data_IF_514596010043
#
_entry.id   IF_514596010043
#
_cell.length_a   1.000
_cell.length_b   1.000
_cell.length_c   1.000
_cell.angle_alpha   90.00
_cell.angle_beta   90.00
_cell.angle_gamma   90.00
#
_symmetry.space_group_name_H-M   'P 1'
#
loop_
_entity.id
_entity.type
_entity.pdbx_description
1 polymer ?
#
# COMPACT_ATOMS: atom_id res chain seq x y z
N UNK A 1 -12.38 2.35 -11.15
CA UNK A 1 -11.67 3.62 -10.66
C UNK A 1 -11.08 4.60 -10.99
N UNK A 2 -11.82 5.32 -10.83
CA UNK A 2 -11.38 7.14 -10.89
C UNK A 2 -10.54 7.52 -10.32
N UNK A 3 -9.63 8.40 -10.34
CA UNK A 3 -8.37 9.08 -9.90
C UNK A 3 -8.95 9.96 -8.28
N UNK A 4 -9.79 10.32 -8.38
CA UNK A 4 -10.53 11.12 -6.70
C UNK A 4 -10.61 9.42 -5.88
N UNK A 5 -11.69 8.78 -6.34
CA UNK A 5 -11.74 7.62 -6.07
C UNK A 5 -10.55 6.78 -5.66
N UNK A 6 -9.60 6.93 -5.95
CA UNK A 6 -8.77 6.46 -5.31
C UNK A 6 -7.89 6.69 -4.76
N UNK A 7 -7.68 8.16 -4.47
CA UNK A 7 -6.70 8.52 -3.58
C UNK A 7 -7.87 8.79 -2.22
N UNK A 8 -8.93 8.66 -2.41
CA UNK A 8 -10.27 8.63 -0.98
C UNK A 8 -9.98 7.37 -0.22
N UNK A 9 -9.57 6.23 -1.44
CA UNK A 9 -9.64 5.13 -1.10
C UNK A 9 -8.62 4.98 0.48
N UNK A 10 -7.22 5.24 -0.13
CA UNK A 10 -5.98 5.28 0.02
C UNK A 10 -5.91 5.75 1.52
N UNK A 11 -6.33 6.76 1.19
CA UNK A 11 -6.57 8.06 2.39
C UNK A 11 -7.34 7.75 3.82
N UNK A 12 -8.30 7.07 3.52
CA UNK A 12 -9.17 6.34 4.19
C UNK A 12 -8.28 5.13 5.04
N UNK A 13 -7.27 4.73 4.65
CA UNK A 13 -6.02 3.59 4.97
C UNK A 13 -7.33 2.64 5.72
N UNK A 14 -6.32 1.48 5.65
CA UNK A 14 -6.91 0.21 5.77
C UNK A 14 -5.72 -0.63 6.62
N UNK A 15 -6.00 -1.44 7.34
CA UNK A 15 -4.79 -2.65 8.05
C UNK A 15 -4.63 -4.14 6.86
N UNK A 16 -3.32 -4.06 6.34
CA UNK A 16 -2.74 -4.83 5.97
C UNK A 16 -1.63 -5.92 6.70
N UNK A 17 -1.64 -7.16 6.51
CA UNK A 17 -0.16 -7.85 7.15
C UNK A 17 1.20 -7.48 6.39
N UNK A 18 1.87 -6.71 6.63
CA UNK A 18 3.27 -6.23 6.45
C UNK A 18 4.29 -7.26 6.97
N UNK A 19 4.64 -7.78 5.59
CA UNK A 19 6.33 -8.72 6.33
C UNK A 19 7.84 -7.75 6.61
N UNK A 20 7.94 -7.77 7.27
CA UNK A 20 9.35 -7.19 7.75
C UNK A 20 10.33 -7.30 6.48
N UNK A 21 11.46 -6.29 6.77
CA UNK A 21 12.86 -6.53 5.42
C UNK A 21 13.72 -7.89 5.33
N UNK A 22 13.32 -8.63 5.88
CA UNK A 22 13.66 -9.83 5.76
C UNK A 22 13.09 -10.68 5.27
N UNK A 23 12.29 -10.36 5.32
CA UNK A 23 10.63 -11.46 4.82
C UNK A 23 10.82 -13.32 5.64
N UNK A 24 11.16 -12.52 6.99
CA UNK A 24 11.17 -13.69 8.46
C UNK A 24 10.01 -13.54 8.93
N UNK A 25 8.92 -12.34 9.39
CA UNK A 25 8.23 -12.10 10.04
C UNK A 25 7.00 -11.23 9.39
N UNK A 26 5.59 -11.24 10.49
CA UNK A 26 4.90 -10.38 9.56
C UNK A 26 3.80 -9.61 10.64
N UNK A 27 3.55 -8.87 10.16
CA UNK A 27 2.87 -7.96 11.23
C UNK A 27 1.94 -7.10 10.66
N UNK A 28 0.53 -6.65 11.58
CA UNK A 28 -0.44 -6.16 11.36
C UNK A 28 -0.17 -4.68 11.65
N UNK A 29 -0.48 -3.77 10.21
CA UNK A 29 -0.08 -2.79 10.04
C UNK A 29 -1.02 -1.64 9.21
N UNK A 30 -1.66 -0.44 9.75
CA UNK A 30 -2.25 0.24 9.30
C UNK A 30 -1.22 1.20 8.31
N UNK A 31 -2.41 1.18 6.78
CA UNK A 31 -1.47 1.91 5.86
C UNK A 31 -2.46 3.04 5.55
N UNK A 32 -1.80 3.66 4.72
CA UNK A 32 -2.93 5.39 4.53
C UNK A 32 -1.85 5.90 3.41
N UNK A 33 -2.03 6.78 2.61
CA UNK A 33 -1.75 7.81 1.84
C UNK A 33 -1.55 8.86 2.76
N UNK A 34 -0.30 9.68 2.55
CA UNK A 34 -0.22 11.13 2.90
C UNK A 34 -0.44 11.70 1.61
N UNK A 35 -1.01 12.28 1.20
CA UNK A 35 -1.51 13.01 0.34
C UNK A 35 -0.54 14.70 0.05
N UNK A 36 -0.24 15.51 1.56
CA UNK A 36 0.43 16.44 1.45
C UNK A 36 1.80 16.01 1.24
N UNK A 37 2.28 14.97 1.59
CA UNK A 37 3.95 14.44 1.99
C UNK A 37 4.19 13.47 0.65
N UNK A 38 3.41 13.70 0.21
CA UNK A 38 3.15 12.36 -1.21
C UNK A 38 3.87 10.67 -0.77
N UNK A 39 3.65 10.32 0.55
CA UNK A 39 3.90 9.44 1.23
C UNK A 39 3.17 7.92 1.16
N UNK A 40 3.40 6.93 0.71
CA UNK A 40 2.33 5.80 1.52
C UNK A 40 3.05 5.25 2.66
N UNK A 41 2.43 5.42 3.88
CA UNK A 41 2.56 5.63 5.07
C UNK A 41 2.08 4.46 6.36
N UNK A 42 2.86 3.79 6.51
CA UNK A 42 2.41 2.07 8.03
C UNK A 42 2.81 2.81 9.29
N UNK A 43 1.62 1.93 9.92
CA UNK A 43 2.06 2.66 11.63
C UNK A 43 1.30 0.72 11.80
N UNK A 44 1.50 0.91 13.72
CA UNK A 44 1.28 -0.62 14.37
C UNK A 44 0.10 0.16 14.83
N UNK A 45 -0.23 1.29 15.14
CA UNK A 45 -1.77 1.62 15.32
C UNK A 45 -2.70 2.68 14.36
N UNK A 46 -4.30 2.31 14.36
CA UNK A 46 -4.67 3.78 13.81
C UNK A 46 -4.36 4.79 13.70
N UNK A 47 -3.70 5.39 12.23
CA UNK A 47 -3.66 7.17 12.54
C UNK A 47 -3.42 7.32 11.28
N UNK A 48 -3.49 8.86 11.11
CA UNK A 48 -2.97 9.79 9.96
C UNK A 48 -2.49 10.24 10.09
N UNK A 49 -1.33 10.44 11.48
CA UNK A 49 -0.06 11.73 11.26
C UNK A 49 1.35 10.49 11.21
N UNK A 50 1.66 10.83 10.13
CA UNK A 50 3.06 9.97 9.62
C UNK A 50 3.98 10.20 10.59
N UNK A 51 4.20 11.16 11.63
CA UNK A 51 5.29 11.42 12.32
C UNK A 51 5.61 9.50 13.26
N UNK A 52 6.70 9.44 13.62
CA UNK A 52 7.21 8.13 14.13
C UNK A 52 7.00 6.63 12.76
N UNK A 53 6.48 6.54 11.94
CA UNK A 53 6.04 5.45 11.13
C UNK A 53 6.87 5.32 9.65
N UNK A 54 6.84 4.08 9.39
CA UNK A 54 7.00 3.99 7.97
C UNK A 54 6.70 4.39 7.21
N UNK A 55 7.65 4.33 6.29
CA UNK A 55 6.87 5.46 4.94
C UNK A 55 7.82 5.10 4.10
N UNK A 56 7.08 5.46 3.18
CA UNK A 56 7.54 5.24 1.20
C UNK A 56 7.20 6.24 0.39
N UNK A 57 8.41 7.47 -0.26
CA UNK A 57 7.78 8.36 -1.36
C UNK A 57 6.68 7.48 -2.19
N UNK A 58 5.61 8.42 -2.44
CA UNK A 58 5.25 7.43 -3.60
C UNK A 58 6.49 7.64 -4.73
N UNK A 59 6.44 8.47 -4.97
CA UNK A 59 7.43 8.99 -6.47
C UNK A 59 8.70 8.22 -6.47
N UNK A 60 9.15 7.18 -5.15
CA UNK A 60 10.18 5.99 -5.56
C UNK A 60 9.57 4.78 -5.25
N UNK A 61 8.05 4.61 -5.37
CA UNK A 61 7.62 3.15 -6.03
C UNK A 61 7.60 3.51 -7.67
N UNK A 62 8.48 2.13 -7.90
CA UNK A 62 8.63 1.72 -9.36
C UNK A 62 7.19 1.39 -9.91
N UNK A 63 6.69 0.21 -9.38
CA UNK A 63 5.54 -0.49 -9.95
C UNK A 63 5.08 -1.38 -8.73
N UNK A 64 3.74 -1.61 -8.43
CA UNK A 64 2.88 -2.13 -8.19
C UNK A 64 2.03 -3.90 -8.67
N UNK A 65 2.52 -4.65 -8.40
CA UNK A 65 2.18 -6.27 -9.01
C UNK A 65 1.21 -6.48 -7.42
N UNK A 66 0.55 -7.33 -8.23
CA UNK A 66 -0.20 -8.50 -7.14
C UNK A 66 -0.08 -9.96 -7.05
N UNK A 67 -0.20 -10.48 -6.04
CA UNK A 67 -0.15 -12.37 -6.45
C UNK A 67 -0.96 -12.63 -5.31
N UNK A 68 -1.12 -14.12 -5.50
CA UNK A 68 -2.14 -15.33 -4.31
C UNK A 68 -0.38 -15.70 -3.66
N UNK A 69 -0.73 -15.72 -2.49
CA UNK A 69 -0.09 -16.85 -1.35
C UNK A 69 -0.62 -17.79 -0.64
N UNK A 70 -0.42 -19.20 -1.13
CA UNK A 70 -1.31 -20.23 -0.33
C UNK A 70 -0.31 -20.38 0.80
N UNK A 71 -0.99 -20.63 2.05
CA UNK A 71 -0.27 -21.11 2.92
C UNK A 71 -1.21 -21.76 3.99
N UNK A 72 -0.87 -22.53 4.61
CA UNK A 72 -1.18 -22.98 5.68
C UNK A 72 -2.11 -22.80 6.48
N UNK A 73 -3.18 -22.96 7.66
CA UNK A 73 -2.96 -22.17 9.36
C UNK A 73 -2.67 -23.13 10.21
N UNK A 74 -2.70 -22.81 11.66
CA UNK A 74 -2.13 -23.68 12.44
C UNK A 74 -2.71 -24.89 12.54
N UNK A 75 -4.46 -25.33 12.06
CA UNK A 75 -4.83 -26.34 11.91
C UNK A 75 -4.73 -27.51 10.64
N UNK A 76 -3.89 -26.75 9.92
CA UNK A 76 -3.40 -27.37 8.76
C UNK A 76 -4.71 -26.93 7.46
N UNK A 77 -5.98 -26.22 7.77
CA UNK A 77 -6.55 -25.91 6.54
C UNK A 77 -5.71 -24.74 5.55
N UNK A 78 -5.69 -24.67 4.36
CA UNK A 78 -5.38 -23.96 3.43
C UNK A 78 -5.77 -22.61 3.36
N UNK A 79 -5.17 -21.85 3.59
CA UNK A 79 -5.20 -20.41 3.74
C UNK A 79 -4.63 -19.10 2.62
N UNK A 80 -5.64 -18.56 1.68
CA UNK A 80 -4.85 -17.32 0.97
C UNK A 80 -4.81 -16.54 1.35
N UNK A 81 -3.63 -15.62 1.38
CA UNK A 81 -2.80 -14.11 1.20
C UNK A 81 -3.10 -13.47 -0.07
N UNK A 82 -3.99 -12.02 -0.15
CA UNK A 82 -3.98 -11.39 -1.67
C UNK A 82 -2.79 -10.87 -1.08
N UNK A 83 -1.91 -10.38 -1.90
CA UNK A 83 -0.49 -9.99 -1.54
C UNK A 83 -0.20 -9.00 -2.96
N UNK A 84 -0.03 -7.33 -2.29
CA UNK A 84 0.58 -6.31 -2.97
C UNK A 84 2.18 -6.10 -2.87
N UNK A 85 2.58 -6.30 -3.91
CA UNK A 85 4.16 -5.78 -4.24
C UNK A 85 4.27 -4.80 -4.81
N UNK A 86 4.58 -3.84 -3.80
CA UNK A 86 5.25 -2.37 -4.28
C UNK A 86 6.87 -2.57 -4.06
N UNK A 87 6.96 -2.51 -5.35
CA UNK A 87 8.87 -1.97 -5.51
C UNK A 87 9.15 -0.45 -5.62
N UNK A 88 10.14 -0.72 -4.95
CA UNK A 88 10.66 0.80 -4.90
C UNK A 88 12.31 0.64 -5.26
N UNK A 89 13.10 1.42 -5.53
CA UNK A 89 14.19 1.68 -6.20
C UNK A 89 15.24 0.77 -4.81
N UNK A 90 14.60 0.49 -3.09
CA UNK A 90 15.52 0.14 -2.85
C UNK A 90 15.03 -0.92 -1.79
N UNK A 91 13.89 -1.50 -1.95
CA UNK A 91 12.84 -2.41 -1.41
C UNK A 91 12.07 -2.90 -1.91
N UNK A 92 11.51 -4.15 -2.40
CA UNK A 92 10.15 -4.34 -2.26
C UNK A 92 9.52 -4.84 -0.93
N UNK A 93 8.17 -3.57 -0.60
CA UNK A 93 7.47 -4.08 0.53
C UNK A 93 6.38 -4.79 -0.01
N UNK A 94 6.01 -6.01 1.13
CA UNK A 94 5.04 -7.09 0.84
C UNK A 94 3.58 -6.53 1.87
N UNK A 95 2.73 -6.10 1.20
CA UNK A 95 1.21 -6.30 2.28
C UNK A 95 0.44 -7.44 1.78
N UNK A 96 0.00 -7.78 2.95
CA UNK A 96 -1.02 -9.03 1.99
C UNK A 96 -2.72 -8.87 3.14
N UNK A 97 -3.75 -9.24 2.89
CA UNK A 97 -4.84 -9.47 3.41
C UNK A 97 -4.96 -10.98 2.62
N UNK A 98 -6.36 -11.14 3.81
CA UNK A 98 -7.55 -12.32 3.54
C UNK A 98 -8.79 -11.99 2.43
N UNK A 99 -8.40 -10.99 2.47
CA UNK A 99 -10.04 -10.16 1.61
C UNK A 99 -9.71 -10.39 0.32
N UNK A 100 -9.93 -10.36 -0.96
CA UNK A 100 -9.55 -10.85 -2.53
C UNK A 100 -9.57 -8.82 -2.61
N UNK A 101 -11.32 -8.65 -2.97
CA UNK A 101 -12.13 -7.61 -2.67
C UNK A 101 -10.87 -6.19 -2.27
N UNK A 102 -10.51 -6.11 -1.21
CA UNK A 102 -9.42 -5.20 -0.61
C UNK A 102 -8.30 -5.13 -1.38
N UNK A 103 -7.44 -6.32 -1.55
CA UNK A 103 -6.32 -6.50 -2.58
C UNK A 103 -6.10 -5.81 -3.74
N UNK A 104 -7.37 -6.19 -4.50
CA UNK A 104 -7.96 -5.68 -6.19
C UNK A 104 -8.10 -3.80 -5.98
N UNK A 105 -8.97 -3.28 -5.21
CA UNK A 105 -8.96 -2.12 -4.56
C UNK A 105 -8.06 -1.51 -4.23
N UNK A 106 -7.16 -1.76 -3.15
CA UNK A 106 -5.91 -1.17 -2.93
C UNK A 106 -4.71 -1.57 -4.47
N UNK A 107 -4.93 -2.60 -5.24
CA UNK A 107 -4.20 -2.56 -6.49
C UNK A 107 -4.64 -1.26 -7.38
N UNK A 108 -6.23 -1.21 -7.52
CA UNK A 108 -6.26 -0.32 -8.55
C UNK A 108 -5.68 1.06 -8.32
N UNK A 109 -5.93 1.33 -7.18
CA UNK A 109 -5.81 2.67 -6.56
C UNK A 109 -4.54 3.18 -6.83
N UNK A 110 -3.86 2.53 -5.89
CA UNK A 110 -1.73 2.53 -6.19
C UNK A 110 -1.76 2.68 -7.13
N UNK A 111 -2.23 1.67 -8.60
CA UNK A 111 -1.50 1.85 -9.91
C UNK A 111 -2.35 3.42 -10.37
N UNK A 112 -3.94 3.69 -10.21
CA UNK A 112 -4.32 4.93 -10.42
C UNK A 112 -3.35 6.08 -10.03
N UNK A 113 -3.18 6.12 -8.52
CA UNK A 113 -1.90 7.17 -8.33
C UNK A 113 -0.80 7.40 -9.23
N UNK A 114 -0.02 6.44 -8.83
CA UNK A 114 1.03 5.80 -9.22
C UNK A 114 1.31 6.24 -11.02
N UNK A 115 0.44 6.36 -11.74
CA UNK A 115 -0.09 6.60 -13.41
C UNK A 115 -0.38 7.81 -13.44
N UNK A 116 -1.04 8.31 -12.17
CA UNK A 116 -0.74 10.11 -11.99
C UNK A 116 0.77 10.45 -11.87
N UNK A 117 1.23 10.18 -10.78
CA UNK A 117 2.24 11.07 -10.50
C UNK A 117 3.45 11.21 -11.18
N UNK A 118 3.72 9.41 -11.93
CA UNK A 118 4.40 9.17 -13.05
C UNK A 118 4.22 9.88 -14.57
N UNK A 119 2.81 10.33 -14.57
CA UNK A 119 2.68 11.43 -15.97
C UNK A 119 2.90 12.99 -15.49
N UNK A 120 2.60 13.04 -14.43
CA UNK A 120 2.78 14.44 -13.96
C UNK A 120 4.15 14.57 -13.31
N UNK A 121 5.14 14.28 -13.73
CA UNK A 121 6.98 14.68 -12.84
C UNK A 121 6.11 16.11 -12.16
N UNK A 122 6.55 15.34 -11.00
CA UNK A 122 5.77 16.23 -9.44
C UNK A 122 6.26 17.99 -9.33
N UNK A 123 6.88 18.45 -10.42
CA UNK A 123 6.92 19.69 -10.26
C UNK A 123 5.69 20.80 -10.24
N UNK A 124 4.56 20.12 -10.11
CA UNK A 124 3.20 20.59 -10.41
C UNK A 124 2.86 20.09 -9.54
N UNK A 125 2.54 20.32 -8.00
CA UNK A 125 1.32 20.63 -7.15
C UNK A 125 0.63 19.39 -6.74
N UNK A 126 -0.13 19.29 -5.68
CA UNK A 126 -0.75 18.36 -4.96
C UNK A 126 -1.80 17.47 -5.63
N UNK A 127 -1.60 16.30 -4.97
CA UNK A 127 -2.40 14.99 -5.95
C UNK A 127 -4.01 15.09 -5.67
N UNK A 128 -4.70 16.40 -4.93
CA UNK A 128 -5.93 16.65 -5.08
C UNK A 128 -5.50 18.22 -4.85
N UNK A 129 -6.03 19.43 -5.47
CA UNK A 129 -6.50 20.84 -5.19
C UNK A 129 -7.86 21.00 -4.48
N UNK A 130 -7.92 21.52 -3.36
CA UNK A 130 -8.71 21.85 -2.41
C UNK A 130 -10.61 21.82 -2.94
#
# INVERSE_FOLDING_TARGET
>A
MDLRTSVETLRAGDWFYKWTSKGDSVHRRWFWIDTKSYLLVWSNYETYNPHFCGSVRLDDICQVTSRDLSSVDEDGFPKTYYVLLIETRKRVLQLATELKDKCDTWFEALNNVMGFIHRNDMARGALIPD
#
